data_IF_850480230519
#
_entry.id   IF_850480230519
#
_cell.length_a   1.000
_cell.length_b   1.000
_cell.length_c   1.000
_cell.angle_alpha   90.00
_cell.angle_beta   90.00
_cell.angle_gamma   90.00
#
_symmetry.space_group_name_H-M   'P 1'
#
loop_
_entity.id
_entity.type
_entity.pdbx_description
1 polymer ?
#
# COMPACT_ATOMS: atom_id res chain seq x y z
N UNK A 1 26.72 -1.87 13.89
CA UNK A 1 26.98 -2.47 13.21
C UNK A 1 27.46 -1.51 11.85
N UNK A 2 28.87 -1.59 11.18
CA UNK A 2 28.55 -0.92 9.89
C UNK A 2 27.65 -1.64 8.81
N UNK A 3 26.98 -1.11 8.44
CA UNK A 3 25.72 -1.27 7.50
C UNK A 3 26.15 -1.37 6.15
N UNK A 4 26.71 -2.90 5.69
CA UNK A 4 27.20 -2.84 4.80
C UNK A 4 25.82 -2.00 3.47
N UNK A 5 26.62 -1.86 2.26
CA UNK A 5 25.75 -1.41 0.77
C UNK A 5 24.43 -2.15 0.73
N UNK A 6 22.82 -1.38 1.31
CA UNK A 6 21.71 -2.17 1.51
C UNK A 6 21.24 -3.01 -0.13
N UNK A 7 21.99 -2.54 -0.89
CA UNK A 7 21.78 -3.68 -2.41
C UNK A 7 23.52 -3.54 -3.05
N UNK A 8 23.15 -4.87 -3.67
CA UNK A 8 24.53 -5.40 -4.32
C UNK A 8 24.31 -5.04 -5.78
N UNK A 9 24.71 -3.36 -6.26
CA UNK A 9 24.72 -2.51 -7.19
C UNK A 9 25.98 -3.31 -8.59
N UNK A 10 25.37 -3.97 -9.40
CA UNK A 10 26.25 -4.70 -10.02
C UNK A 10 26.59 -3.97 -11.48
N UNK A 11 26.07 -2.63 -11.40
CA UNK A 11 25.89 -1.44 -12.97
C UNK A 11 27.57 -1.17 -12.83
N UNK A 12 28.35 -0.91 -14.14
CA UNK A 12 29.30 0.01 -14.38
C UNK A 12 29.99 0.93 -13.44
N UNK A 13 28.69 1.74 -13.66
CA UNK A 13 28.72 2.99 -12.59
C UNK A 13 28.45 3.32 -11.05
N UNK A 14 28.06 2.26 -10.44
CA UNK A 14 27.48 1.81 -9.09
C UNK A 14 28.86 2.18 -7.85
N UNK A 15 30.03 2.66 -8.37
CA UNK A 15 31.12 2.74 -7.29
C UNK A 15 30.92 4.68 -7.66
N UNK A 16 31.08 4.86 -9.09
CA UNK A 16 30.82 6.41 -9.18
C UNK A 16 29.32 7.04 -8.28
N UNK A 17 28.76 6.45 -8.10
CA UNK A 17 27.15 6.82 -7.77
C UNK A 17 27.25 6.63 -6.44
N UNK A 18 27.99 5.60 -5.69
CA UNK A 18 28.27 5.27 -4.45
C UNK A 18 28.76 6.37 -3.56
N UNK A 19 29.82 6.52 -4.26
CA UNK A 19 31.34 7.72 -4.01
C UNK A 19 30.12 9.46 -3.52
N UNK A 20 29.18 9.74 -4.51
CA UNK A 20 28.26 10.90 -4.14
C UNK A 20 27.11 10.67 -3.41
N UNK A 21 26.75 9.56 -3.49
CA UNK A 21 25.34 9.71 -2.48
C UNK A 21 25.77 9.55 -1.10
N UNK A 22 27.20 8.46 -1.00
CA UNK A 22 28.03 8.19 0.82
C UNK A 22 26.86 6.99 0.90
N UNK A 23 27.16 6.59 2.30
CA UNK A 23 26.76 5.70 2.97
C UNK A 23 25.73 6.12 3.60
N UNK A 24 24.10 5.62 3.69
CA UNK A 24 23.29 5.82 4.43
C UNK A 24 22.40 4.40 5.49
N UNK A 25 22.52 4.64 6.81
CA UNK A 25 21.60 3.23 7.11
C UNK A 25 19.87 3.22 6.43
N UNK A 26 19.59 2.03 6.55
CA UNK A 26 18.29 1.91 5.88
C UNK A 26 17.07 2.72 6.16
N UNK A 27 16.70 3.31 7.95
CA UNK A 27 16.25 3.77 8.80
C UNK A 27 16.56 4.94 7.90
N UNK A 28 17.49 5.87 7.46
CA UNK A 28 17.68 7.28 7.18
C UNK A 28 17.21 6.98 5.81
N UNK A 29 17.41 6.20 4.70
CA UNK A 29 16.43 5.78 3.72
C UNK A 29 15.46 5.89 3.56
N UNK A 30 14.43 5.27 3.98
CA UNK A 30 13.03 5.11 4.36
C UNK A 30 12.53 6.43 5.05
N UNK A 31 13.44 7.07 6.43
CA UNK A 31 12.64 8.39 6.50
C UNK A 31 12.86 9.61 5.39
N UNK A 32 14.03 9.75 4.85
CA UNK A 32 14.08 10.38 3.82
C UNK A 32 12.89 10.32 2.65
N UNK A 33 12.82 8.93 2.24
CA UNK A 33 11.84 8.70 1.25
C UNK A 33 10.24 8.51 1.34
N UNK A 34 10.48 8.04 2.51
CA UNK A 34 8.83 8.11 2.67
C UNK A 34 8.27 9.09 3.77
N UNK A 35 9.05 10.08 4.43
CA UNK A 35 8.34 10.89 5.62
C UNK A 35 8.62 12.30 5.23
N UNK A 36 9.59 12.12 4.31
CA UNK A 36 10.41 13.47 3.69
C UNK A 36 9.98 13.94 2.17
N UNK A 37 10.37 13.31 1.68
CA UNK A 37 9.91 13.46 0.47
C UNK A 37 8.61 13.60 -0.49
N UNK A 38 7.84 11.92 -0.19
CA UNK A 38 6.44 12.18 -0.57
C UNK A 38 5.71 12.76 0.69
N UNK A 39 4.54 12.99 -0.46
CA UNK A 39 3.30 14.02 0.00
C UNK A 39 2.06 13.41 0.31
N UNK A 40 1.28 13.20 1.30
CA UNK A 40 -0.08 12.30 1.71
C UNK A 40 -1.25 12.79 1.17
N UNK A 41 -2.37 12.05 0.99
CA UNK A 41 -3.56 12.79 1.44
C UNK A 41 -4.50 11.64 2.14
N UNK A 42 -5.45 12.42 3.01
CA UNK A 42 -5.60 11.71 3.80
C UNK A 42 -6.92 11.14 3.08
N UNK A 43 -7.10 9.88 3.11
CA UNK A 43 -8.34 9.11 2.00
C UNK A 43 -9.67 9.17 2.28
N UNK A 44 -9.95 9.36 3.61
CA UNK A 44 -11.42 10.18 4.03
C UNK A 44 -11.85 11.45 3.80
N UNK A 45 -10.97 12.53 3.60
CA UNK A 45 -11.43 13.79 3.81
C UNK A 45 -10.61 14.65 2.41
N UNK A 46 -9.93 14.14 1.95
CA UNK A 46 -9.08 14.30 0.13
C UNK A 46 -8.33 15.82 0.52
N UNK A 47 -7.86 15.82 2.20
CA UNK A 47 -7.25 17.07 2.54
C UNK A 47 -5.62 16.18 2.67
N UNK A 48 -4.76 17.35 2.88
CA UNK A 48 -3.13 16.94 3.17
C UNK A 48 -3.10 16.02 4.32
N UNK A 49 -2.31 14.90 3.92
CA UNK A 49 -2.35 14.01 5.55
C UNK A 49 -0.98 13.17 5.57
N UNK A 50 -0.69 12.35 6.71
CA UNK A 50 0.45 11.56 6.87
C UNK A 50 0.41 9.78 5.75
N UNK A 51 1.54 9.82 6.14
CA UNK A 51 1.91 8.35 5.58
C UNK A 51 0.69 7.07 6.46
N UNK A 52 0.87 7.60 7.88
CA UNK A 52 0.00 6.83 8.76
C UNK A 52 -1.12 6.46 8.59
N UNK A 53 -2.51 8.22 7.95
CA UNK A 53 -3.59 7.65 7.44
C UNK A 53 -3.84 7.08 6.26
N UNK A 54 -2.74 7.08 5.63
CA UNK A 54 -2.47 6.20 4.36
C UNK A 54 -2.37 4.83 4.64
N UNK A 55 -2.01 4.44 5.68
CA UNK A 55 -1.19 3.00 5.98
C UNK A 55 -2.57 1.84 6.66
N UNK A 56 -3.12 3.18 7.28
CA UNK A 56 -4.50 2.66 8.14
C UNK A 56 -5.69 2.60 7.53
N UNK A 57 -5.51 3.55 6.06
CA UNK A 57 -6.60 3.11 5.46
C UNK A 57 -6.66 1.72 4.54
N UNK A 58 -5.37 1.99 3.80
CA UNK A 58 -4.72 0.29 2.66
C UNK A 58 -4.90 -0.27 3.99
N UNK A 59 -4.35 -0.97 5.42
CA UNK A 59 -5.05 -1.84 6.03
C UNK A 59 -6.22 -2.18 5.55
N UNK A 60 -7.21 -1.57 6.77
CA UNK A 60 -8.65 -1.38 6.47
C UNK A 60 -9.45 -1.90 5.21
N UNK A 61 -8.71 -1.45 4.03
CA UNK A 61 -9.61 -1.70 2.73
C UNK A 61 -9.19 -3.17 2.71
N UNK A 62 -7.70 -3.58 2.84
CA UNK A 62 -6.71 -5.20 2.46
C UNK A 62 -7.91 -6.30 2.93
N UNK A 63 -8.34 -5.53 5.08
CA UNK A 63 -8.77 -6.37 5.98
C UNK A 63 -10.16 -6.59 5.20
N UNK A 64 -11.18 -5.62 4.85
CA UNK A 64 -12.31 -5.51 4.23
C UNK A 64 -12.17 -6.52 3.22
N UNK A 65 -11.56 -6.47 2.35
CA UNK A 65 -11.34 -7.53 0.75
C UNK A 65 -11.24 -8.66 1.23
N UNK A 66 -10.07 -8.84 1.75
CA UNK A 66 -9.75 -10.48 2.15
C UNK A 66 -11.21 -11.06 3.43
N UNK A 67 -11.73 -10.06 3.92
CA UNK A 67 -12.69 -10.88 5.02
C UNK A 67 -14.08 -11.15 3.87
N UNK A 68 -14.50 -10.90 2.60
CA UNK A 68 -15.50 -10.69 1.90
C UNK A 68 -15.20 -11.51 0.38
N UNK A 69 -13.81 -11.87 0.77
CA UNK A 69 -13.70 -12.91 -0.53
C UNK A 69 -14.32 -14.16 0.17
N UNK A 70 -15.25 -14.70 -0.88
CA UNK A 70 -15.49 -16.07 -0.44
C UNK A 70 -17.22 -16.16 -1.26
N UNK A 71 -17.74 -17.51 -1.00
CA UNK A 71 -19.44 -17.83 -1.49
C UNK A 71 -20.38 -16.98 -0.67
N UNK A 72 -21.30 -16.13 -1.18
CA UNK A 72 -22.26 -15.48 -0.33
C UNK A 72 -23.52 -16.67 -0.40
N UNK A 73 -23.61 -17.26 0.76
CA UNK A 73 -24.78 -18.15 0.34
C UNK A 73 -26.09 -17.47 1.18
N UNK A 74 -27.21 -17.24 0.47
CA UNK A 74 -28.47 -16.57 1.20
C UNK A 74 -29.50 -17.18 1.19
N UNK A 75 -29.99 -18.07 1.77
CA UNK A 75 -31.04 -19.11 2.04
C UNK A 75 -32.58 -18.00 1.76
N UNK A 76 -33.11 -18.29 0.66
CA UNK A 76 -34.63 -17.56 0.82
C UNK A 76 -34.52 -16.11 0.06
N UNK A 77 -33.61 -15.92 -0.65
CA UNK A 77 -33.47 -15.09 -1.10
C UNK A 77 -34.40 -15.46 -2.56
N UNK A 78 -35.26 -14.54 -3.30
CA UNK A 78 -35.87 -14.17 -4.49
C UNK A 78 -34.87 -13.64 -5.85
N UNK A 79 -35.05 -14.28 -7.01
CA UNK A 79 -34.22 -14.15 -7.97
C UNK A 79 -34.12 -12.36 -8.47
N UNK A 80 -35.05 -12.16 -8.07
CA UNK A 80 -35.26 -10.76 -8.37
C UNK A 80 -34.52 -9.58 -7.06
N UNK A 81 -34.41 -9.73 -5.96
CA UNK A 81 -33.97 -9.29 -5.19
C UNK A 81 -32.26 -9.75 -5.39
N UNK A 82 -32.15 -10.59 -5.66
CA UNK A 82 -30.49 -10.81 -6.31
C UNK A 82 -30.18 -10.33 -7.52
N UNK A 83 -31.06 -9.48 -8.31
CA UNK A 83 -30.93 -8.79 -9.32
C UNK A 83 -30.06 -7.21 -8.58
N UNK A 84 -30.85 -6.97 -7.65
CA UNK A 84 -30.46 -5.85 -6.74
C UNK A 84 -29.45 -5.26 -6.15
N UNK A 85 -29.23 -6.75 -5.81
CA UNK A 85 -27.90 -6.28 -4.38
C UNK A 85 -26.48 -7.27 -5.22
N UNK A 86 -26.86 -7.56 -6.55
CA UNK A 86 -25.58 -8.16 -6.80
C UNK A 86 -24.27 -6.92 -7.21
N UNK A 87 -24.35 -5.47 -7.28
CA UNK A 87 -23.72 -4.67 -7.66
C UNK A 87 -22.98 -4.03 -6.08
N UNK A 88 -23.68 -4.79 -4.90
CA UNK A 88 -22.95 -4.33 -3.48
C UNK A 88 -21.77 -5.58 -3.40
N UNK A 89 -22.09 -6.47 -4.54
CA UNK A 89 -21.16 -7.65 -3.88
C UNK A 89 -20.08 -7.92 -4.87
N UNK A 90 -20.06 -6.91 -5.42
CA UNK A 90 -18.55 -6.99 -6.51
C UNK A 90 -17.06 -6.50 -5.71
N UNK A 91 -16.51 -7.61 -6.14
CA UNK A 91 -15.70 -7.78 -5.52
C UNK A 91 -14.36 -7.36 -6.40
N UNK A 92 -13.55 -6.11 -6.24
CA UNK A 92 -12.63 -5.86 -7.52
C UNK A 92 -11.74 -6.43 -8.07
N UNK A 93 -12.11 -8.12 -8.28
CA UNK A 93 -11.23 -8.87 -9.06
C UNK A 93 -11.99 -9.98 -9.83
N UNK A 94 -13.34 -9.18 -10.37
CA UNK A 94 -14.16 -9.70 -11.57
C UNK A 94 -14.45 -9.11 -12.30
#
# INVERSE_FOLDING_TARGET
MPDGALTDDRHPLAEKISTRRGNAPLSALIAAAWLQYTRYINPYTGNPGTLFDVLEYLSLQRKHLLTRSGHLWVPGMTLWKRSIVKPFFKNVWQ
#
